data_IF_905928920443
#
_entry.id   IF_905928920443
#
_cell.length_a   1.000
_cell.length_b   1.000
_cell.length_c   1.000
_cell.angle_alpha   90.00
_cell.angle_beta   90.00
_cell.angle_gamma   90.00
#
_symmetry.space_group_name_H-M   'P 1'
#
loop_
_entity.id
_entity.type
_entity.pdbx_description
1 polymer ?
#
# COMPACT_ATOMS: atom_id res chain seq x y z
N UNK A 1 -7.46 -12.44 14.38
CA UNK A 1 -6.68 -13.44 13.26
C UNK A 1 -5.74 -14.08 13.27
N UNK A 2 -5.68 -15.11 13.21
CA UNK A 2 -4.58 -16.58 13.50
C UNK A 2 -4.35 -16.44 12.48
N UNK A 3 -3.18 -15.62 12.19
CA UNK A 3 -2.20 -15.80 10.50
C UNK A 3 -1.09 -16.96 11.09
N UNK A 4 -1.08 -18.38 10.60
CA UNK A 4 -0.39 -19.11 10.56
C UNK A 4 1.43 -18.27 10.30
N UNK A 5 2.40 -18.93 10.95
CA UNK A 5 3.32 -18.47 10.05
C UNK A 5 3.78 -18.98 8.69
N UNK A 6 4.75 -17.61 8.17
CA UNK A 6 4.98 -18.16 6.86
C UNK A 6 3.43 -18.01 5.63
N UNK A 7 2.38 -17.94 5.99
CA UNK A 7 0.86 -17.98 5.30
C UNK A 7 0.79 -16.67 4.70
N UNK A 8 1.41 -15.26 4.38
CA UNK A 8 1.46 -14.57 3.72
C UNK A 8 2.46 -14.49 2.98
N UNK A 9 2.30 -14.01 1.45
CA UNK A 9 3.28 -14.00 0.40
C UNK A 9 3.46 -12.39 0.32
N UNK A 10 2.52 -11.04 0.65
CA UNK A 10 2.79 -9.56 0.36
C UNK A 10 2.05 -9.00 1.64
N UNK A 11 2.84 -8.18 2.35
CA UNK A 11 2.26 -7.40 3.10
C UNK A 11 2.16 -5.61 2.34
N UNK A 12 1.36 -5.31 2.22
CA UNK A 12 0.96 -3.77 1.76
C UNK A 12 0.28 -2.98 2.35
N UNK A 13 0.65 -1.65 3.08
CA UNK A 13 -0.40 -1.19 4.57
C UNK A 13 0.45 -0.13 4.95
N UNK A 14 -0.24 0.91 5.41
CA UNK A 14 -0.23 2.20 5.85
C UNK A 14 -0.60 1.78 7.39
N UNK A 15 0.07 1.92 8.38
CA UNK A 15 -0.06 2.18 9.98
C UNK A 15 -0.59 3.51 9.98
N UNK A 16 -0.80 4.10 11.66
CA UNK A 16 -1.46 4.99 12.33
C UNK A 16 0.41 5.52 12.46
N UNK A 17 0.46 6.87 11.78
CA UNK A 17 2.27 7.89 11.33
C UNK A 17 1.77 8.31 13.12
N UNK A 18 2.44 7.63 13.67
CA UNK A 18 3.34 8.41 15.17
C UNK A 18 3.56 10.46 15.05
N UNK A 19 3.01 10.80 15.93
CA UNK A 19 3.31 11.97 16.29
C UNK A 19 2.27 13.19 15.25
N UNK A 20 1.38 12.16 14.30
CA UNK A 20 0.39 12.83 13.56
C UNK A 20 -1.31 13.32 14.35
N UNK A 21 -1.53 14.52 15.12
CA UNK A 21 -2.68 14.33 15.90
C UNK A 21 -3.89 13.24 16.02
N UNK A 22 -4.31 13.17 14.55
CA UNK A 22 -5.31 12.68 14.58
C UNK A 22 -4.95 11.05 15.55
N UNK A 23 -4.26 10.57 15.34
CA UNK A 23 -3.68 9.07 15.56
C UNK A 23 -2.98 9.27 17.54
N UNK A 24 -3.16 10.21 18.24
CA UNK A 24 -2.90 10.44 19.75
C UNK A 24 -3.67 9.56 20.57
N UNK A 25 -5.09 9.76 20.05
CA UNK A 25 -6.17 8.90 21.27
C UNK A 25 -6.35 7.58 20.95
N UNK A 26 -5.96 7.07 19.78
CA UNK A 26 -5.94 5.43 19.23
C UNK A 26 -4.44 4.65 20.12
N UNK A 27 -3.19 5.77 20.16
CA UNK A 27 -1.98 5.28 20.39
C UNK A 27 -2.09 5.35 22.30
N UNK A 28 -2.70 6.66 22.78
CA UNK A 28 -3.29 6.41 23.94
C UNK A 28 -3.98 5.82 25.05
N UNK A 29 -4.69 5.29 24.07
CA UNK A 29 -5.68 4.06 24.49
C UNK A 29 -5.05 2.82 24.72
N UNK A 30 -3.99 2.31 24.10
CA UNK A 30 -3.31 1.07 23.96
C UNK A 30 -2.21 1.12 25.35
N UNK A 31 -1.59 2.45 25.01
CA UNK A 31 -0.58 2.83 26.19
C UNK A 31 -0.67 4.31 26.66
N UNK A 32 -0.78 4.18 27.84
CA UNK A 32 -0.82 5.70 28.95
C UNK A 32 0.38 6.13 28.81
N UNK A 33 1.40 5.67 28.33
CA UNK A 33 2.96 6.26 28.66
C UNK A 33 2.60 7.23 27.42
N UNK A 34 2.10 6.87 26.48
CA UNK A 34 1.67 8.28 25.17
C UNK A 34 0.89 9.31 25.85
N UNK A 35 -0.12 9.36 26.19
CA UNK A 35 -0.78 10.25 27.05
C UNK A 35 -0.17 11.18 28.05
N UNK A 36 0.96 10.12 29.08
CA UNK A 36 1.98 10.60 29.77
C UNK A 36 2.99 11.81 29.03
N UNK A 37 3.76 11.64 28.09
CA UNK A 37 4.60 11.66 27.46
C UNK A 37 3.86 13.31 26.71
N UNK A 38 2.96 13.02 25.78
CA UNK A 38 2.34 14.32 25.25
C UNK A 38 2.00 15.97 26.05
N UNK A 39 1.47 15.03 27.51
CA UNK A 39 1.13 15.92 28.44
C UNK A 39 1.75 17.01 29.22
N UNK A 40 3.62 15.96 29.34
CA UNK A 40 4.35 16.41 29.84
C UNK A 40 5.78 17.11 28.78
N UNK A 41 4.99 17.32 27.45
CA UNK A 41 5.75 18.05 26.63
C UNK A 41 6.81 17.51 25.91
N UNK A 42 6.96 16.48 26.56
CA UNK A 42 8.06 15.15 26.03
C UNK A 42 8.11 14.56 24.69
N UNK A 43 7.99 15.21 23.26
CA UNK A 43 7.67 14.47 22.03
C UNK A 43 8.71 13.43 21.50
N UNK A 44 9.74 13.04 21.95
CA UNK A 44 10.82 12.45 21.90
C UNK A 44 10.28 11.05 22.79
N UNK A 45 9.65 11.23 23.64
CA UNK A 45 9.03 9.73 24.27
C UNK A 45 7.52 9.98 23.87
N UNK A 46 6.76 10.80 23.79
CA UNK A 46 6.15 10.19 22.81
C UNK A 46 5.91 9.57 21.56
N UNK A 47 6.94 9.86 20.96
CA UNK A 47 7.12 8.87 19.87
C UNK A 47 7.80 7.88 19.67
N UNK A 48 8.84 7.50 20.90
CA UNK A 48 9.22 5.90 21.24
C UNK A 48 8.30 5.24 21.25
N UNK A 49 7.54 5.76 22.42
CA UNK A 49 5.94 5.01 22.66
C UNK A 49 4.78 4.28 21.87
N UNK A 50 4.51 5.72 20.90
CA UNK A 50 3.86 4.76 19.53
C UNK A 50 4.48 3.62 18.74
N UNK A 51 6.05 3.96 18.58
CA UNK A 51 6.60 3.07 17.43
C UNK A 51 6.62 2.23 18.48
N UNK A 52 6.87 1.84 19.72
CA UNK A 52 6.69 0.24 20.21
C UNK A 52 5.81 -0.42 20.12
N UNK A 53 4.53 0.16 20.25
CA UNK A 53 3.04 0.13 19.82
C UNK A 53 3.17 -0.67 18.59
N UNK A 54 3.81 -0.22 17.28
CA UNK A 54 4.04 -0.86 15.94
C UNK A 54 5.04 -1.75 15.76
N UNK A 55 5.96 -1.70 16.76
CA UNK A 55 7.15 -3.07 16.75
C UNK A 55 6.50 -4.00 16.88
N UNK A 56 5.78 -4.34 18.35
CA UNK A 56 4.79 -5.31 18.42
C UNK A 56 4.33 -5.65 17.22
N UNK A 57 3.44 -5.20 16.09
CA UNK A 57 2.93 -5.37 14.72
C UNK A 57 4.26 -5.92 13.88
N UNK A 58 4.79 -5.01 13.61
CA UNK A 58 6.23 -5.94 12.93
C UNK A 58 6.74 -6.81 12.88
N UNK A 59 6.95 -7.57 14.35
CA UNK A 59 7.22 -8.69 14.61
C UNK A 59 6.21 -9.90 13.91
N UNK A 60 5.45 -9.66 14.49
CA UNK A 60 4.22 -10.52 14.23
C UNK A 60 4.18 -10.40 12.27
N UNK A 61 3.80 -9.07 11.90
CA UNK A 61 3.92 -9.43 10.44
C UNK A 61 5.51 -9.86 9.80
N UNK A 62 6.11 -10.23 10.56
CA UNK A 62 7.63 -10.71 10.14
C UNK A 62 7.62 -12.01 10.30
N UNK A 63 6.67 -12.69 11.06
CA UNK A 63 6.47 -14.39 11.61
C UNK A 63 5.32 -14.22 10.23
N UNK A 64 4.26 -13.88 10.04
CA UNK A 64 3.23 -14.36 8.89
C UNK A 64 3.79 -14.42 7.45
N UNK A 65 4.80 -13.58 7.80
CA UNK A 65 5.77 -13.11 6.47
C UNK A 65 6.25 -14.69 5.98
N UNK A 66 6.14 -15.06 4.63
CA UNK A 66 6.81 -16.13 4.30
C UNK A 66 8.43 -15.55 3.82
N UNK A 67 9.10 -16.96 4.11
CA UNK A 67 10.55 -16.74 2.75
C UNK A 67 10.32 -16.29 1.45
N UNK A 68 11.31 -15.47 0.90
CA UNK A 68 10.76 -14.19 -0.01
C UNK A 68 9.78 -13.77 -0.49
N UNK A 69 8.75 -13.53 0.93
CA UNK A 69 7.77 -12.69 1.03
C UNK A 69 7.80 -11.11 1.03
N UNK A 70 7.69 -10.08 0.73
CA UNK A 70 7.97 -8.85 0.63
C UNK A 70 6.91 -7.99 1.64
N UNK A 71 7.16 -7.15 2.17
CA UNK A 71 6.69 -6.31 3.00
C UNK A 71 6.57 -4.60 2.08
N UNK A 72 5.98 -4.25 1.98
CA UNK A 72 5.77 -2.36 1.19
C UNK A 72 4.55 -1.76 2.82
N UNK A 73 5.36 -1.30 3.49
CA UNK A 73 5.11 -0.19 4.27
C UNK A 73 4.97 1.60 3.70
N UNK A 74 3.86 1.80 3.35
CA UNK A 74 3.51 3.65 3.38
C UNK A 74 3.29 4.55 4.48
N UNK A 75 4.64 5.32 4.85
CA UNK A 75 4.58 6.02 5.98
C UNK A 75 5.03 7.40 5.68
N UNK A 76 4.65 8.04 6.48
CA UNK A 76 4.80 9.99 5.97
C UNK A 76 5.24 10.21 7.66
N UNK A 77 6.11 11.14 7.60
CA UNK A 77 7.08 11.86 8.36
C UNK A 77 6.26 12.50 8.87
N UNK A 78 5.74 13.02 10.20
CA UNK A 78 4.96 14.36 10.66
C UNK A 78 6.14 15.31 11.35
N UNK A 79 5.34 16.60 11.59
CA UNK A 79 6.21 17.61 11.97
C UNK A 79 5.24 18.15 13.04
N UNK A 80 5.53 18.44 14.27
CA UNK A 80 4.57 18.96 15.16
C UNK A 80 5.49 19.97 16.33
N UNK A 81 4.77 20.83 16.87
CA UNK A 81 5.16 21.72 17.93
C UNK A 81 4.39 20.94 19.33
N UNK A 82 5.54 20.96 19.98
CA UNK A 82 5.86 20.36 21.64
C UNK A 82 6.11 21.40 22.12
N UNK A 83 5.14 21.60 23.39
CA UNK A 83 6.14 22.78 24.19
C UNK A 83 6.91 23.84 23.61
N UNK A 84 6.11 24.25 22.80
CA UNK A 84 6.93 25.08 21.86
C UNK A 84 7.57 25.05 20.56
N UNK A 85 8.13 24.18 21.20
CA UNK A 85 9.69 23.71 20.04
C UNK A 85 8.56 23.08 18.68
N UNK A 86 9.58 23.42 17.42
CA UNK A 86 8.83 22.76 16.17
C UNK A 86 10.15 21.44 15.74
N UNK A 87 10.02 20.10 15.41
CA UNK A 87 10.70 19.28 15.33
C UNK A 87 9.76 18.73 14.04
N UNK A 88 10.88 17.79 13.69
CA UNK A 88 10.59 16.52 12.36
C UNK A 88 10.48 15.52 13.34
N UNK A 89 9.52 14.40 12.90
CA UNK A 89 9.34 13.21 13.89
C UNK A 89 9.80 12.06 12.23
N UNK A 90 10.56 11.35 12.22
CA UNK A 90 10.87 10.74 11.17
C UNK A 90 10.78 9.31 11.13
N UNK A 91 9.33 9.40 11.33
CA UNK A 91 8.49 8.17 11.42
C UNK A 91 9.14 6.57 9.84
N UNK A 92 9.39 7.05 8.58
CA UNK A 92 10.17 6.25 8.20
C UNK A 92 11.64 5.53 8.42
N UNK A 93 12.43 6.54 9.47
CA UNK A 93 13.80 6.13 9.68
C UNK A 93 13.71 4.99 10.95
N UNK A 94 11.83 5.04 11.98
CA UNK A 94 12.15 4.50 12.93
C UNK A 94 11.04 3.13 12.33
N UNK A 95 10.59 3.24 11.36
CA UNK A 95 9.60 2.30 11.15
C UNK A 95 11.03 1.36 9.99
N UNK A 96 11.58 1.56 9.93
CA UNK A 96 12.74 0.92 9.37
C UNK A 96 13.91 0.17 10.15
N UNK A 97 14.50 0.92 11.31
CA UNK A 97 14.64 0.46 12.77
C UNK A 97 13.86 -0.80 13.33
N UNK A 98 12.72 -0.84 13.61
CA UNK A 98 11.30 -1.60 13.61
C UNK A 98 11.55 -3.25 12.81
N UNK A 99 11.19 -3.24 11.79
CA UNK A 99 11.15 -4.39 10.56
C UNK A 99 12.69 -4.75 10.93
N UNK A 100 13.86 -4.14 10.47
CA UNK A 100 14.77 -4.47 10.35
C UNK A 100 15.50 -5.27 11.97
N UNK A 101 14.79 -4.82 12.81
CA UNK A 101 15.05 -5.76 14.22
C UNK A 101 14.03 -6.87 14.46
N UNK A 102 12.96 -6.58 13.24
CA UNK A 102 11.94 -8.39 13.24
C UNK A 102 12.58 -9.02 12.17
N UNK A 103 13.90 -8.47 11.57
CA UNK A 103 14.63 -9.93 11.15
C UNK A 103 14.13 -9.66 9.44
N UNK A 104 13.97 -8.56 8.81
CA UNK A 104 13.32 -8.15 7.02
C UNK A 104 14.66 -7.50 6.59
N UNK A 105 14.88 -8.20 5.72
CA UNK A 105 16.18 -6.75 4.87
C UNK A 105 15.35 -6.07 4.19
N UNK A 106 16.01 -4.40 4.31
CA UNK A 106 15.39 -3.53 3.65
C UNK A 106 15.60 -3.76 2.08
N UNK A 107 14.63 -3.36 1.08
CA UNK A 107 14.76 -3.31 -0.49
C UNK A 107 15.00 -1.96 -0.45
N UNK A 108 15.48 -0.99 -1.82
CA UNK A 108 15.41 -0.09 -2.51
C UNK A 108 13.79 0.50 -2.41
N UNK A 109 13.45 1.68 -1.69
CA UNK A 109 12.15 2.19 -1.49
C UNK A 109 11.65 2.63 -2.81
N UNK A 110 10.51 3.80 -2.54
CA UNK A 110 9.92 4.71 -3.51
C UNK A 110 9.42 5.82 -2.49
N UNK A 111 9.61 7.10 -3.42
CA UNK A 111 9.63 7.99 -2.47
C UNK A 111 7.75 8.35 -3.65
N UNK A 112 6.88 8.43 -2.76
CA UNK A 112 5.85 8.75 -3.31
C UNK A 112 5.33 10.29 -2.86
N UNK A 113 5.74 11.44 -4.04
CA UNK A 113 5.32 12.92 -4.37
C UNK A 113 3.76 13.24 -4.40
N UNK A 114 3.36 13.73 -3.29
CA UNK A 114 2.15 14.05 -3.33
C UNK A 114 1.81 15.58 -4.00
N UNK A 115 1.67 15.75 -5.33
CA UNK A 115 1.31 17.45 -5.51
C UNK A 115 0.42 17.79 -4.98
N UNK A 116 0.54 18.70 -4.15
CA UNK A 116 -0.42 19.37 -3.44
C UNK A 116 -0.96 20.75 -4.02
N UNK A 117 -2.43 20.74 -4.05
CA UNK A 117 -2.84 21.64 -4.50
C UNK A 117 -2.90 23.27 -4.24
N UNK A 118 -2.23 23.42 -3.03
CA UNK A 118 -1.94 24.02 -1.71
C UNK A 118 -0.80 24.60 -1.41
N UNK A 119 -0.44 25.41 -2.60
CA UNK A 119 1.26 26.64 -2.00
C UNK A 119 1.17 27.09 -0.94
N UNK A 120 0.13 26.93 -0.59
CA UNK A 120 -0.29 28.37 0.76
C UNK A 120 0.06 27.65 2.02
N UNK A 121 0.28 26.39 2.27
CA UNK A 121 1.40 25.86 3.62
C UNK A 121 2.42 26.47 3.72
N UNK A 122 2.38 27.39 4.53
CA UNK A 122 4.05 27.40 5.51
C UNK A 122 4.15 26.91 6.63
N UNK A 123 5.64 26.32 6.41
CA UNK A 123 6.10 25.92 7.35
C UNK A 123 7.00 26.91 8.51
N UNK A 124 6.73 27.56 9.41
CA UNK A 124 7.48 28.20 10.14
C UNK A 124 7.24 29.96 9.94
N UNK A 125 8.27 30.63 9.52
CA UNK A 125 8.33 31.94 9.28
C UNK A 125 7.91 32.38 8.25
N UNK A 126 7.18 31.28 7.25
CA UNK A 126 6.86 31.48 5.62
C UNK A 126 8.17 32.55 5.08
N UNK A 127 8.11 33.68 4.37
CA UNK A 127 8.93 33.62 3.86
C UNK A 127 10.74 34.53 4.16
N UNK A 128 10.31 34.28 5.31
CA UNK A 128 11.48 34.95 6.50
C UNK A 128 12.40 33.88 6.77
N UNK A 129 13.78 34.39 6.02
CA UNK A 129 15.00 33.73 6.68
C UNK A 129 15.31 34.27 8.27
N UNK A 130 15.69 33.09 9.15
CA UNK A 130 16.36 31.32 8.99
C UNK A 130 15.33 30.56 9.33
N UNK A 131 14.01 30.74 9.97
CA UNK A 131 12.74 30.22 10.51
C UNK A 131 12.11 29.56 9.29
N UNK A 132 12.14 29.71 8.07
CA UNK A 132 11.14 28.88 7.08
C UNK A 132 11.55 26.68 7.27
N UNK A 133 10.62 26.60 6.87
CA UNK A 133 10.86 24.91 6.52
C UNK A 133 10.79 24.60 5.40
N UNK A 134 11.08 23.77 5.15
CA UNK A 134 10.60 22.80 3.95
C UNK A 134 9.19 22.09 4.13
N UNK A 135 8.25 22.19 3.24
CA UNK A 135 6.92 21.03 3.31
C UNK A 135 7.42 19.97 2.94
N UNK A 136 6.65 18.98 3.74
CA UNK A 136 6.62 17.91 3.20
C UNK A 136 5.35 17.25 2.54
N UNK A 137 6.05 17.23 1.06
CA UNK A 137 4.94 16.90 -0.09
C UNK A 137 5.56 15.47 -0.62
N UNK A 138 5.82 14.65 0.38
CA UNK A 138 5.82 13.35 0.30
C UNK A 138 5.81 12.10 0.91
N UNK A 139 5.41 10.94 0.84
CA UNK A 139 5.42 10.16 1.92
C UNK A 139 6.85 8.86 1.18
N UNK A 140 6.96 8.01 2.33
CA UNK A 140 8.20 7.15 1.94
C UNK A 140 7.28 5.59 1.34
N UNK A 141 7.38 4.93 0.72
CA UNK A 141 7.22 3.28 0.72
C UNK A 141 7.71 2.59 0.81
N UNK A 142 8.27 2.26 2.27
CA UNK A 142 9.37 1.12 2.43
C UNK A 142 9.04 -0.39 1.72
N UNK A 143 10.47 -0.69 1.39
CA UNK A 143 10.11 -2.26 1.12
C UNK A 143 11.13 -3.27 1.76
N UNK A 144 10.64 -4.24 2.37
CA UNK A 144 11.60 -5.12 2.37
C UNK A 144 11.31 -6.52 2.30
N UNK A 145 12.12 -7.68 2.39
CA UNK A 145 12.39 -8.82 2.20
C UNK A 145 12.22 -9.78 3.61
N UNK A 146 11.43 -10.53 3.40
CA UNK A 146 11.95 -11.63 4.58
C UNK A 146 12.77 -12.82 3.83
N UNK A 147 13.93 -13.12 4.17
CA UNK A 147 14.80 -14.16 3.89
C UNK A 147 15.70 -13.73 2.42
N UNK A 148 15.70 -15.09 2.00
CA UNK A 148 15.83 -15.20 -0.02
C UNK A 148 15.19 -14.77 -0.78
N UNK A 149 15.23 -14.93 -2.02
CA UNK A 149 14.42 -14.95 -2.99
C UNK A 149 13.41 -16.06 -3.15
N UNK A 150 12.19 -15.37 -3.62
CA UNK A 150 11.22 -16.59 -3.59
C UNK A 150 11.71 -16.82 -5.29
N UNK A 151 11.46 -18.17 -5.29
CA UNK A 151 11.73 -18.78 -6.08
C UNK A 151 10.31 -20.05 -6.70
N UNK A 152 10.18 -19.67 -8.16
CA UNK A 152 9.66 -20.56 -9.23
C UNK A 152 9.64 -21.67 -9.73
N UNK A 153 8.68 -23.24 -9.91
CA UNK A 153 9.14 -23.71 -10.80
C UNK A 153 9.51 -22.96 -12.68
N UNK A 154 9.96 -23.77 -13.53
CA UNK A 154 9.87 -23.39 -14.57
C UNK A 154 8.90 -23.19 -15.45
N UNK A 155 8.55 -22.67 -15.68
CA UNK A 155 7.21 -22.06 -16.92
C UNK A 155 6.05 -21.82 -16.13
N UNK A 156 5.99 -21.61 -14.66
CA UNK A 156 5.21 -21.27 -13.99
C UNK A 156 4.01 -20.39 -14.60
N UNK A 157 3.12 -20.95 -14.95
CA UNK A 157 1.76 -20.15 -15.45
C UNK A 157 0.86 -19.06 -14.79
N UNK A 158 1.27 -18.93 -13.48
CA UNK A 158 0.41 -18.29 -12.87
C UNK A 158 1.44 -16.59 -12.60
N UNK A 159 2.36 -17.24 -12.69
CA UNK A 159 3.94 -16.01 -13.09
C UNK A 159 4.23 -15.76 -14.19
N UNK A 160 3.75 -16.09 -14.99
CA UNK A 160 3.69 -15.65 -16.74
C UNK A 160 2.16 -14.86 -16.17
N UNK A 161 1.28 -15.20 -15.99
CA UNK A 161 -0.13 -14.48 -16.21
C UNK A 161 0.36 -13.17 -15.55
N UNK A 162 0.30 -12.98 -14.14
CA UNK A 162 0.70 -12.12 -13.77
C UNK A 162 2.28 -10.98 -14.13
N UNK A 163 2.53 -11.31 -14.63
CA UNK A 163 3.58 -10.41 -15.55
C UNK A 163 3.02 -8.80 -15.77
N UNK A 164 3.68 -8.34 -15.94
CA UNK A 164 3.46 -6.94 -16.33
C UNK A 164 3.98 -6.19 -17.17
N UNK A 165 3.77 -5.32 -18.19
CA UNK A 165 4.07 -5.23 -19.41
C UNK A 165 5.47 -4.03 -19.32
N UNK A 166 6.16 -3.84 -20.43
CA UNK A 166 7.45 -3.40 -20.22
C UNK A 166 7.77 -2.02 -19.45
N UNK A 167 6.52 -1.07 -20.32
CA UNK A 167 6.50 0.46 -20.35
C UNK A 167 5.78 0.58 -18.53
N UNK A 168 4.93 -0.42 -17.93
CA UNK A 168 4.45 -0.31 -16.96
C UNK A 168 5.78 -0.81 -15.97
N UNK A 169 6.95 -1.73 -16.06
CA UNK A 169 7.70 -2.02 -15.33
C UNK A 169 8.65 -0.71 -14.84
N UNK A 170 8.65 0.32 -16.83
CA UNK A 170 9.56 1.67 -16.40
C UNK A 170 8.76 2.46 -15.49
N UNK A 171 7.42 2.12 -15.24
CA UNK A 171 6.69 3.20 -14.84
C UNK A 171 7.16 3.02 -13.27
N UNK A 172 6.80 1.92 -12.84
CA UNK A 172 6.16 1.12 -10.97
C UNK A 172 7.43 1.16 -10.82
N UNK A 173 9.09 0.39 -10.97
CA UNK A 173 10.13 0.33 -10.55
C UNK A 173 11.01 1.53 -10.57
N UNK A 174 10.28 3.34 -10.88
CA UNK A 174 10.79 4.09 -10.29
C UNK A 174 10.82 4.08 -8.89
N UNK A 175 12.05 5.03 -8.31
CA UNK A 175 12.19 4.96 -6.76
C UNK A 175 11.44 6.63 -6.65
N UNK A 176 10.64 7.10 -7.16
CA UNK A 176 9.80 8.07 -7.21
C UNK A 176 8.38 8.23 -8.05
N UNK A 177 7.60 7.87 -7.48
CA UNK A 177 6.47 8.22 -7.68
C UNK A 177 5.73 9.49 -7.95
N UNK A 178 4.57 9.97 -9.21
CA UNK A 178 3.90 11.21 -8.60
C UNK A 178 2.67 11.20 -9.18
N UNK A 179 1.61 10.40 -7.88
CA UNK A 179 0.65 9.73 -7.77
C UNK A 179 -0.52 10.94 -7.20
N UNK A 180 -1.25 11.74 -7.19
CA UNK A 180 -2.35 12.53 -6.90
C UNK A 180 -3.24 11.80 -6.36
N UNK A 181 -2.67 12.54 -4.51
CA UNK A 181 -4.02 11.81 -3.10
C UNK A 181 -5.33 12.31 -4.13
N UNK A 182 -5.66 11.31 -4.49
CA UNK A 182 -7.22 11.41 -5.00
C UNK A 182 -8.47 11.71 -3.75
N UNK A 183 -8.68 13.23 -3.97
CA UNK A 183 -9.99 13.57 -3.34
C UNK A 183 -10.86 12.57 -3.60
N UNK A 184 -10.69 11.55 -3.13
CA UNK A 184 -11.70 10.02 -3.59
C UNK A 184 -13.18 10.28 -3.27
N UNK A 185 -14.45 10.98 -4.40
CA UNK A 185 -15.85 10.86 -4.26
C UNK A 185 -15.81 9.53 -4.39
N UNK A 186 -15.58 9.01 -3.29
CA UNK A 186 -16.39 7.63 -2.81
C UNK A 186 -17.61 8.17 -2.58
N UNK A 187 -19.51 8.23 -2.91
CA UNK A 187 -20.37 8.16 -2.44
C UNK A 187 -20.68 8.16 -0.92
N UNK A 188 -20.83 9.14 0.15
CA UNK A 188 -21.39 9.59 1.01
C UNK A 188 -20.98 8.33 2.40
N UNK A 189 -19.57 8.77 2.47
CA UNK A 189 -19.56 8.20 4.17
C UNK A 189 -18.92 9.43 5.13
N UNK A 190 -18.99 10.44 5.27
CA UNK A 190 -19.14 11.70 5.39
C UNK A 190 -18.20 11.33 6.88
N UNK A 191 -17.07 11.58 6.73
CA UNK A 191 -16.62 11.76 8.21
C UNK A 191 -15.43 10.49 8.37
N UNK A 192 -15.62 9.24 8.14
CA UNK A 192 -14.88 7.93 7.79
C UNK A 192 -13.72 7.87 7.36
N UNK A 193 -13.39 8.85 6.30
CA UNK A 193 -12.23 8.68 5.52
C UNK A 193 -11.33 9.86 5.96
N UNK A 194 -11.55 10.76 6.69
CA UNK A 194 -10.56 12.25 7.43
C UNK A 194 -10.28 11.28 8.22
N UNK A 195 -10.83 9.91 9.31
CA UNK A 195 -9.89 9.43 9.92
C UNK A 195 -9.41 8.41 9.46
N UNK A 196 -9.59 7.47 8.32
CA UNK A 196 -8.84 6.54 8.04
C UNK A 196 -7.40 6.95 7.17
N UNK A 197 -7.34 8.09 6.63
CA UNK A 197 -5.52 8.23 6.47
C UNK A 197 -5.69 7.86 5.32
N UNK A 198 -6.64 6.65 4.39
CA UNK A 198 -6.23 6.14 3.21
C UNK A 198 -5.52 6.41 1.98
N UNK A 199 -4.62 5.97 1.46
CA UNK A 199 -3.64 5.93 0.29
C UNK A 199 -4.94 6.24 -0.86
N UNK A 200 -4.60 6.63 -2.05
CA UNK A 200 -5.38 5.82 -3.31
C UNK A 200 -5.08 4.51 -3.60
N UNK A 201 -6.22 3.88 -4.32
CA UNK A 201 -6.41 2.43 -4.90
C UNK A 201 -5.00 2.52 -5.26
N UNK A 202 -4.28 3.33 -6.49
CA UNK A 202 -3.29 3.01 -7.66
C UNK A 202 -1.67 2.47 -6.60
N UNK A 203 -2.00 2.80 -5.75
CA UNK A 203 -0.97 2.43 -4.87
C UNK A 203 -0.87 0.95 -4.46
N UNK A 204 -1.80 0.35 -3.70
CA UNK A 204 -2.24 -0.77 -3.32
C UNK A 204 -2.12 -1.61 -4.39
N UNK A 205 -3.08 -1.41 -5.72
CA UNK A 205 -2.65 -1.83 -7.09
C UNK A 205 -0.98 -2.00 -7.82
N UNK A 206 -0.48 -0.89 -7.80
CA UNK A 206 0.90 -1.43 -8.19
C UNK A 206 1.35 -2.34 -7.23
N UNK A 207 1.68 -2.54 -6.03
CA UNK A 207 2.49 -2.86 -5.25
C UNK A 207 2.40 -4.30 -5.31
N UNK A 208 0.75 -4.98 -5.35
CA UNK A 208 0.37 -6.15 -5.42
C UNK A 208 0.67 -6.66 -7.15
N UNK A 209 0.69 -6.08 -7.99
CA UNK A 209 1.09 -6.42 -9.33
C UNK A 209 2.89 -6.55 -9.07
N UNK A 210 3.74 -5.89 -8.93
CA UNK A 210 4.98 -5.97 -8.80
C UNK A 210 5.40 -7.04 -7.66
N UNK A 211 4.65 -7.36 -6.73
CA UNK A 211 5.29 -8.06 -5.32
C UNK A 211 4.73 -9.69 -5.40
N UNK A 212 3.19 -10.07 -6.14
CA UNK A 212 2.75 -10.95 -5.63
C UNK A 212 2.83 -11.41 -7.47
N UNK A 213 1.68 -12.60 -7.35
CA UNK A 213 1.54 -13.33 -8.30
C UNK A 213 -0.36 -14.04 -7.79
N UNK A 214 -1.04 -14.74 -8.52
CA UNK A 214 -2.03 -15.26 -8.65
C UNK A 214 -2.17 -16.18 -7.82
N UNK A 215 -3.08 -16.02 -6.94
CA UNK A 215 -3.33 -17.05 -5.64
C UNK A 215 -2.80 -16.57 -4.27
N UNK A 216 -1.41 -15.63 -4.47
CA UNK A 216 -1.27 -15.30 -3.10
C UNK A 216 -1.48 -14.81 -2.03
N UNK A 217 -1.30 -14.48 -1.27
CA UNK A 217 -2.34 -13.42 0.64
C UNK A 217 -1.06 -12.50 0.52
N UNK A 218 -2.27 -11.59 0.89
CA UNK A 218 -2.04 -10.00 1.07
C UNK A 218 -2.52 -9.98 2.21
N UNK A 219 -1.76 -9.40 2.92
CA UNK A 219 -1.83 -8.85 4.46
C UNK A 219 -1.92 -7.46 4.48
N UNK A 220 -2.93 -7.15 4.96
CA UNK A 220 -2.82 -5.58 5.93
C UNK A 220 -3.22 -5.21 7.12
N UNK A 221 -2.33 -5.10 8.19
CA UNK A 221 -2.51 -4.88 9.62
C UNK A 221 -3.16 -3.85 9.70
N UNK A 222 -3.49 -2.96 8.94
CA UNK A 222 -4.40 -1.24 9.56
C UNK A 222 -4.56 -1.27 8.37
N UNK A 223 -5.93 -2.36 7.71
CA UNK A 223 -6.66 -2.14 6.60
C UNK A 223 -7.19 -0.91 6.40
N UNK A 224 -8.13 -0.34 6.83
CA UNK A 224 -8.87 0.84 7.28
C UNK A 224 -10.09 0.57 6.85
N UNK A 225 -10.66 1.41 5.31
CA UNK A 225 -11.60 0.80 4.93
C UNK A 225 -11.32 0.11 3.44
N UNK A 226 -10.20 -0.70 3.44
CA UNK A 226 -9.60 -1.75 2.50
C UNK A 226 -9.31 -1.58 1.44
N UNK A 227 -8.37 -1.17 1.26
CA UNK A 227 -7.96 -0.05 0.00
C UNK A 227 -6.83 -1.46 -0.57
N UNK A 228 -6.48 -1.53 0.35
CA UNK A 228 -5.21 -3.12 -0.15
C UNK A 228 -6.12 -4.11 -0.38
N UNK A 229 -7.15 -4.45 0.75
CA UNK A 229 -8.21 -5.64 -0.23
C UNK A 229 -8.85 -5.78 -0.77
N UNK A 230 -9.11 -4.83 -1.76
CA UNK A 230 -9.73 -4.34 -3.27
C UNK A 230 -8.66 -4.64 -4.13
N UNK A 231 -7.39 -3.87 -3.89
CA UNK A 231 -6.44 -4.03 -4.57
C UNK A 231 -6.05 -5.28 -5.17
N UNK A 232 -6.20 -6.24 -4.02
CA UNK A 232 -5.88 -7.44 -4.04
C UNK A 232 -7.10 -8.56 -4.85
N UNK A 233 -7.85 -8.20 -4.59
CA UNK A 233 -9.27 -8.79 -5.15
C UNK A 233 -9.65 -8.67 -6.54
N UNK A 234 -9.00 -6.82 -6.95
CA UNK A 234 -8.96 -7.03 -8.55
C UNK A 234 -7.97 -7.66 -9.17
N UNK A 235 -7.15 -7.77 -8.72
CA UNK A 235 -5.71 -9.03 -8.82
C UNK A 235 -5.90 -9.86 -8.94
N UNK A 236 -7.02 -11.04 -8.30
CA UNK A 236 -7.28 -12.40 -8.01
C UNK A 236 -6.69 -12.69 -6.79
N UNK A 237 -5.45 -11.97 -5.89
CA UNK A 237 -5.69 -12.53 -4.68
C UNK A 237 -5.97 -12.49 -3.62
N UNK A 238 -5.92 -13.72 -2.62
CA UNK A 238 -6.55 -13.62 -1.10
C UNK A 238 -5.49 -12.35 -0.69
N UNK A 239 -7.22 -11.88 0.12
CA UNK A 239 -6.01 -11.08 1.63
C UNK A 239 -6.87 -10.96 2.70
N UNK A 240 -6.00 -10.47 3.84
CA UNK A 240 -6.27 -10.33 5.13
C UNK A 240 -6.06 -9.14 5.45
N UNK A 241 -7.26 -8.17 6.11
CA UNK A 241 -7.32 -6.72 6.80
C UNK A 241 -7.89 -6.99 8.12
N UNK A 242 -7.03 -6.52 8.85
CA UNK A 242 -7.35 -6.04 10.64
C UNK A 242 -7.63 -4.67 10.61
N UNK A 243 -8.94 -4.54 11.35
CA UNK A 243 -9.30 -3.16 11.28
C UNK A 243 -10.03 -3.33 13.04
N UNK A 244 -9.43 -2.28 13.26
CA UNK A 244 -10.17 -2.16 15.07
C UNK A 244 -11.70 -1.28 15.12
N UNK A 245 -12.24 -0.53 14.36
CA UNK A 245 -13.06 0.35 14.00
C UNK A 245 -13.92 -0.25 12.80
N UNK A 246 -15.10 -1.14 13.61
CA UNK A 246 -15.94 -1.64 12.47
C UNK A 246 -16.98 -0.56 11.46
N UNK A 247 -16.89 0.74 11.84
CA UNK A 247 -17.49 1.03 10.66
C UNK A 247 -16.42 1.48 9.68
N UNK A 248 -15.20 1.72 9.91
CA UNK A 248 -14.30 1.35 8.60
C UNK A 248 -13.94 0.26 8.03
N UNK A 249 -14.36 -0.85 8.57
CA UNK A 249 -14.61 -2.36 8.11
C UNK A 249 -15.71 -2.40 7.35
N UNK A 250 -16.92 -2.21 7.84
CA UNK A 250 -18.07 -2.49 7.22
C UNK A 250 -17.73 -1.34 5.65
N UNK A 251 -17.13 -0.19 5.46
CA UNK A 251 -16.97 0.25 4.11
C UNK A 251 -16.44 0.05 3.44
N UNK A 252 -16.26 -1.55 3.48
CA UNK A 252 -15.27 -2.74 2.49
C UNK A 252 -16.44 -3.02 1.41
N UNK A 253 -17.76 -3.53 1.79
CA UNK A 253 -18.83 -4.08 1.55
C UNK A 253 -19.01 -3.53 0.37
N UNK A 254 -19.37 -2.21 0.15
CA UNK A 254 -19.93 -1.66 -1.47
C UNK A 254 -18.62 -1.40 -2.17
N UNK A 255 -17.67 -1.13 -1.93
CA UNK A 255 -16.18 -1.13 -2.68
C UNK A 255 -15.99 -2.62 -3.25
N UNK A 256 -16.32 -3.70 -2.52
CA UNK A 256 -16.02 -5.37 -2.78
C UNK A 256 -17.29 -5.63 -3.82
N UNK A 257 -18.40 -4.61 -3.95
CA UNK A 257 -19.74 -5.10 -4.68
C UNK A 257 -19.39 -4.75 -6.31
N UNK A 258 -18.58 -3.35 -5.92
CA UNK A 258 -18.20 -2.69 -7.08
C UNK A 258 -17.45 -3.04 -7.94
N UNK A 259 -16.23 -3.73 -7.63
CA UNK A 259 -15.36 -4.61 -7.92
C UNK A 259 -15.16 -5.16 -9.41
N UNK A 260 -16.37 -6.02 -9.91
CA UNK A 260 -16.81 -6.28 -11.09
C UNK A 260 -16.88 -5.26 -12.04
N UNK A 261 -17.62 -4.20 -11.86
CA UNK A 261 -17.32 -3.13 -13.16
C UNK A 261 -16.14 -2.43 -13.50
N UNK A 262 -15.34 -2.29 -11.71
CA UNK A 262 -14.06 -1.64 -11.71
C UNK A 262 -13.14 -2.72 -12.41
N UNK A 263 -13.23 -3.76 -12.20
CA UNK A 263 -11.92 -4.85 -12.57
C UNK A 263 -12.07 -4.57 -14.43
N UNK A 264 -13.17 -4.32 -14.40
CA UNK A 264 -13.05 -4.35 -16.34
C UNK A 264 -12.89 -3.11 -16.29
N UNK A 265 -12.86 -1.97 -16.03
CA UNK A 265 -12.39 -0.36 -16.46
C UNK A 265 -10.88 -0.59 -16.25
N UNK A 266 -10.04 -1.19 -15.26
CA UNK A 266 -9.02 -1.21 -15.40
C UNK A 266 -8.23 -2.07 -16.35
N UNK A 267 -8.70 -3.11 -16.51
CA UNK A 267 -8.50 -4.04 -17.52
C UNK A 267 -7.93 -3.60 -19.12
N UNK A 268 -9.31 -3.04 -19.16
CA UNK A 268 -9.51 -2.30 -20.38
C UNK A 268 -8.46 -0.92 -20.92
N UNK A 269 -8.37 0.02 -19.76
CA UNK A 269 -7.82 0.72 -19.89
C UNK A 269 -5.77 0.35 -19.77
N UNK A 270 -5.80 -0.94 -19.12
CA UNK A 270 -4.20 -1.33 -18.95
C UNK A 270 -3.66 -1.87 -20.24
N UNK A 271 -4.94 -2.08 -20.89
CA UNK A 271 -5.05 -3.26 -22.04
C UNK A 271 -4.60 -2.39 -23.13
N UNK A 272 -5.66 -0.78 -23.45
CA UNK A 272 -5.46 0.26 -24.02
C UNK A 272 -4.05 1.16 -24.07
N UNK A 273 -3.69 1.18 -23.10
CA UNK A 273 -2.11 1.87 -22.27
C UNK A 273 -1.07 1.16 -23.25
N UNK A 274 -0.89 -0.41 -23.16
CA UNK A 274 -0.39 -1.37 -23.55
C UNK A 274 -0.18 -1.06 -25.38
N UNK A 275 -1.44 -1.59 -26.02
CA UNK A 275 -1.78 -1.46 -27.17
C UNK A 275 -1.04 -0.18 -27.72
N UNK A 276 -1.26 0.96 -27.59
CA UNK A 276 -0.91 2.66 -27.73
C UNK A 276 0.55 2.59 -27.52
N UNK A 277 1.04 2.10 -26.48
CA UNK A 277 2.83 1.79 -26.10
C UNK A 277 3.58 1.28 -27.62
N UNK A 278 2.33 -0.13 -27.57
CA UNK A 278 2.96 -0.94 -28.80
C UNK A 278 3.23 -0.42 -30.23
N UNK A 279 2.12 0.26 -30.54
CA UNK A 279 2.06 1.12 -31.84
C UNK A 279 3.06 2.05 -32.21
N UNK A 280 3.57 2.74 -30.49
CA UNK A 280 4.25 4.24 -30.75
C UNK A 280 5.83 3.25 -30.58
N UNK A 281 6.07 2.05 -30.68
CA UNK A 281 7.20 1.35 -30.59
C UNK A 281 7.74 0.26 -31.14
N UNK A 282 6.92 0.42 -31.99
CA UNK A 282 6.58 -1.14 -33.48
C UNK A 282 8.28 -1.84 -33.55
N UNK A 283 9.55 -0.77 -33.29
CA UNK A 283 10.34 -1.68 -33.38
C UNK A 283 11.35 -2.07 -32.39
N UNK A 284 10.67 -2.52 -31.38
CA UNK A 284 10.98 -3.08 -30.09
C UNK A 284 10.14 -3.65 -29.32
N UNK A 285 9.15 -3.96 -30.33
CA UNK A 285 7.88 -4.94 -29.55
C UNK A 285 8.04 -5.80 -30.57
N UNK A 286 9.09 -7.09 -30.25
CA UNK A 286 9.39 -8.10 -31.09
C UNK A 286 8.70 -9.62 -30.49
N UNK A 287 7.69 -9.59 -29.97
CA UNK A 287 7.17 -10.72 -29.45
C UNK A 287 5.38 -10.21 -29.91
N UNK A 288 4.59 -11.63 -30.18
CA UNK A 288 3.31 -11.94 -29.97
C UNK A 288 2.61 -11.87 -28.77
N UNK A 289 1.89 -11.67 -28.20
CA UNK A 289 1.12 -11.47 -27.04
C UNK A 289 0.40 -13.08 -27.20
N UNK A 290 0.06 -14.20 -26.43
CA UNK A 290 -0.48 -15.22 -26.39
C UNK A 290 -1.57 -14.87 -26.13
N UNK A 291 -2.80 -14.55 -25.57
CA UNK A 291 -3.62 -13.57 -24.97
C UNK A 291 -4.43 -12.78 -25.93
N UNK A 292 -3.50 -11.75 -26.35
CA UNK A 292 -4.27 -10.38 -26.74
C UNK A 292 -3.27 -10.47 -28.46
N UNK A 293 -4.70 -9.53 -29.02
CA UNK A 293 -4.01 -8.88 -30.38
C UNK A 293 -2.95 -8.11 -30.32
N UNK A 294 -2.01 -8.30 -29.65
CA UNK A 294 -0.44 -7.06 -29.38
C UNK A 294 0.90 -7.69 -29.75
N UNK A 295 1.38 -6.39 -29.14
CA UNK A 295 3.09 -7.10 -29.59
C UNK A 295 3.65 -6.61 -27.93
N UNK A 296 4.42 -7.62 -27.51
CA UNK A 296 5.34 -7.10 -26.62
C UNK A 296 6.69 -7.17 -26.81
N UNK A 297 7.49 -6.61 -25.69
CA UNK A 297 8.79 -6.28 -25.71
C UNK A 297 9.81 -7.66 -25.79
N UNK A 298 9.76 -8.06 -24.88
CA UNK A 298 10.46 -9.34 -23.94
C UNK A 298 9.18 -10.91 -23.66
N UNK A 299 9.93 -12.22 -24.19
CA UNK A 299 9.52 -13.40 -23.96
C UNK A 299 8.40 -13.50 -22.67
N UNK A 300 9.34 -12.76 -21.78
CA UNK A 300 8.11 -13.11 -20.20
C UNK A 300 7.10 -12.32 -20.13
N UNK A 301 6.43 -11.31 -21.25
CA UNK A 301 5.09 -10.53 -21.45
C UNK A 301 4.65 -11.62 -21.99
N UNK A 302 4.80 -12.18 -23.10
CA UNK A 302 3.53 -13.03 -23.66
C UNK A 302 2.94 -13.84 -23.11
N UNK A 303 3.02 -14.37 -22.23
CA UNK A 303 1.99 -14.96 -21.14
C UNK A 303 0.97 -14.44 -20.10
N UNK A 304 1.11 -12.84 -20.16
CA UNK A 304 0.16 -12.10 -19.50
C UNK A 304 -1.23 -12.05 -19.75
N UNK A 305 -1.63 -12.38 -19.10
CA UNK A 305 -3.27 -12.16 -19.07
C UNK A 305 -3.87 -11.81 -17.79
N UNK A 306 -5.00 -10.46 -18.22
CA UNK A 306 -5.67 -9.90 -17.46
C UNK A 306 -7.04 -10.41 -16.73
N UNK A 307 -7.06 -10.39 -15.70
CA UNK A 307 -8.37 -10.81 -15.33
C UNK A 307 -9.68 -9.75 -14.73
N UNK A 308 -10.50 -10.35 -14.92
CA UNK A 308 -11.73 -9.08 -14.07
C UNK A 308 -12.46 -9.87 -13.08
N UNK A 309 -13.10 -9.54 -12.03
CA UNK A 309 -13.43 -10.10 -11.47
C UNK A 309 -15.01 -10.14 -12.04
N UNK A 310 -15.30 -11.79 -12.00
CA UNK A 310 -16.79 -11.56 -12.40
C UNK A 310 -18.20 -11.81 -10.87
N UNK A 311 -17.66 -12.01 -10.22
CA UNK A 311 -18.96 -11.77 -9.09
C UNK A 311 -18.14 -11.85 -7.91
N UNK A 312 -18.85 -11.01 -6.80
CA UNK A 312 -18.71 -11.32 -5.85
C UNK A 312 -19.81 -11.37 -4.70
N UNK A 313 -19.66 -12.69 -3.93
CA UNK A 313 -20.59 -12.93 -2.78
C UNK A 313 -19.98 -12.37 -1.37
N UNK A 314 -20.81 -12.23 -0.22
CA UNK A 314 -20.30 -12.04 0.98
C UNK A 314 -20.68 -13.24 1.70
N UNK A 315 -19.87 -14.26 2.14
CA UNK A 315 -20.29 -14.97 2.78
C UNK A 315 -19.98 -15.06 4.29
N UNK A 316 -19.79 -14.57 4.89
CA UNK A 316 -19.79 -14.14 6.86
C UNK A 316 -19.81 -12.55 6.93
N UNK A 317 -20.32 -11.97 8.28
CA UNK A 317 -20.58 -10.94 8.63
C UNK A 317 -19.34 -10.88 9.87
N UNK A 318 -18.87 -11.85 10.68
CA UNK A 318 -17.75 -11.48 11.65
C UNK A 318 -17.06 -13.61 11.78
N UNK A 319 -16.12 -13.08 11.10
CA UNK A 319 -15.04 -12.18 10.26
C UNK A 319 -15.93 -11.22 9.02
N UNK A 320 -15.83 -10.64 8.73
CA UNK A 320 -16.19 -10.22 7.49
C UNK A 320 -15.75 -10.85 6.13
N UNK A 321 -16.20 -11.19 5.95
CA UNK A 321 -15.32 -12.22 4.73
C UNK A 321 -16.47 -12.18 3.22
N UNK A 322 -15.68 -11.85 1.90
CA UNK A 322 -16.24 -11.84 0.95
C UNK A 322 -15.52 -12.88 0.01
N UNK A 323 -16.42 -13.65 -0.95
CA UNK A 323 -15.70 -14.59 -1.65
C UNK A 323 -15.41 -14.01 -3.83
N UNK A 324 -14.39 -13.90 -4.29
CA UNK A 324 -14.91 -13.77 -5.25
C UNK A 324 -14.83 -14.31 -6.67
N UNK A 325 -15.01 -14.51 -7.70
CA UNK A 325 -14.71 -15.37 -9.33
C UNK A 325 -13.74 -14.59 -10.04
N UNK A 326 -13.10 -15.18 -10.87
CA UNK A 326 -12.45 -14.22 -11.33
C UNK A 326 -12.44 -14.99 -12.56
N UNK A 327 -12.54 -14.17 -13.39
CA UNK A 327 -12.37 -15.27 -15.22
C UNK A 327 -11.31 -13.93 -16.44
N UNK A 328 -11.12 -14.89 -16.82
CA UNK A 328 -9.97 -13.86 -18.39
C UNK A 328 -10.50 -13.00 -18.82
N UNK A 329 -10.28 -11.59 -18.57
CA UNK A 329 -10.50 -10.24 -19.38
C UNK A 329 -10.29 -10.40 -21.28
#
# INVERSE_FOLDING_TARGET
>A
VDLGDGSVDLVVTSPPYPMVEMWDESFAAQDPAVEAALESGDGEAAFEAMHALLDDVWERVADALRDGGIAAINVGDATRRIDGEFELYPNHARVIEGLTEAGLTQLPGIVWRKPTNSANKFMGSGTLPTNAYATLEHEHVLLFRKGGTRSFPPNDEDRYASAFFWEERNRWFSDCWEIRGTGQTLADTDGARERSGAFPLEIPLRLVRMYSVRGDTVLDPFVGTGTTCLAALLEGRSSVGVERDPELAAAFEPRARAAPELSEELAEERLDRHRQFAAENESTTNYEADHYDTRVVTKKETGIRLTTVDDVEKESDDPLRFVATHEPY
#
